data_IF_056084286366
#
_entry.id   IF_056084286366
#
_cell.length_a   1.000
_cell.length_b   1.000
_cell.length_c   1.000
_cell.angle_alpha   90.00
_cell.angle_beta   90.00
_cell.angle_gamma   90.00
#
_symmetry.space_group_name_H-M   'P 1'
#
loop_
_entity.id
_entity.type
_entity.pdbx_description
1 polymer ?
#
# COMPACT_ATOMS: atom_id res chain seq x y z
N UNK A 1 -20.59 23.26 5.30
CA UNK A 1 -18.95 23.50 5.16
C UNK A 1 -18.27 22.21 6.38
N UNK A 2 -18.42 21.15 6.63
CA UNK A 2 -17.08 20.33 7.47
C UNK A 2 -15.99 20.43 6.54
N UNK A 3 -15.23 20.78 6.68
CA UNK A 3 -13.75 20.34 6.22
C UNK A 3 -13.32 19.57 7.06
N UNK A 4 -13.77 17.69 6.62
CA UNK A 4 -13.48 16.93 7.59
C UNK A 4 -11.58 17.29 6.82
N UNK A 5 -10.83 16.63 7.84
CA UNK A 5 -8.83 16.53 6.96
C UNK A 5 -9.16 15.05 6.88
N UNK A 6 -9.14 14.66 5.52
CA UNK A 6 -8.71 13.37 5.10
C UNK A 6 -7.17 12.96 5.20
N UNK A 7 -6.54 13.86 5.37
CA UNK A 7 -4.88 13.63 5.43
C UNK A 7 -4.11 12.57 6.21
N UNK A 8 -4.70 12.41 7.77
CA UNK A 8 -4.23 11.57 8.79
C UNK A 8 -4.04 10.23 9.07
N UNK A 9 -4.35 9.64 7.77
CA UNK A 9 -4.49 8.14 7.81
C UNK A 9 -3.44 7.20 7.12
N UNK A 10 -2.26 8.31 6.35
CA UNK A 10 -1.31 8.05 5.37
C UNK A 10 -0.12 8.53 6.47
N UNK A 11 0.46 7.42 5.93
CA UNK A 11 2.76 7.13 6.21
C UNK A 11 2.89 7.67 7.54
N UNK A 12 2.75 7.22 8.76
CA UNK A 12 3.70 6.47 9.61
C UNK A 12 4.37 5.19 9.08
N UNK A 13 4.75 4.72 7.91
CA UNK A 13 6.08 4.03 7.72
C UNK A 13 7.00 3.54 8.97
N UNK A 14 7.48 2.60 9.19
CA UNK A 14 8.51 2.27 10.53
C UNK A 14 9.94 2.78 9.56
N UNK A 15 10.14 4.64 9.54
CA UNK A 15 11.43 5.29 9.44
C UNK A 15 11.88 5.42 10.90
N UNK A 16 11.93 4.75 11.46
CA UNK A 16 13.41 5.07 12.78
C UNK A 16 14.37 4.45 12.22
N UNK A 17 15.29 5.64 11.98
CA UNK A 17 16.56 4.55 11.04
C UNK A 17 17.55 4.91 12.35
N UNK A 18 17.27 4.41 13.33
CA UNK A 18 17.93 4.95 14.96
C UNK A 18 17.88 3.29 15.91
N UNK A 19 16.75 2.26 15.81
CA UNK A 19 16.72 1.71 16.97
C UNK A 19 17.22 0.10 16.26
N UNK A 20 16.69 -0.51 15.51
CA UNK A 20 17.20 -1.54 14.88
C UNK A 20 18.38 -2.56 14.95
N UNK A 21 19.26 -1.42 15.26
CA UNK A 21 20.91 -1.84 14.85
C UNK A 21 20.95 -2.61 16.55
N UNK A 22 20.37 -1.76 17.66
CA UNK A 22 20.95 -2.27 19.05
C UNK A 22 20.15 -3.46 19.62
N UNK A 23 18.64 -3.87 19.33
CA UNK A 23 18.37 -5.58 19.48
C UNK A 23 19.32 -6.15 18.98
N UNK A 24 19.58 -6.37 17.15
CA UNK A 24 20.36 -7.40 16.94
C UNK A 24 21.45 -7.74 17.58
N UNK A 25 22.09 -7.00 18.02
CA UNK A 25 23.91 -7.37 18.80
C UNK A 25 23.66 -7.75 19.92
N UNK A 26 22.58 -7.29 20.68
CA UNK A 26 22.17 -7.56 22.24
C UNK A 26 21.53 -9.13 22.35
N UNK A 27 20.48 -9.31 21.69
CA UNK A 27 19.47 -10.74 21.78
C UNK A 27 19.72 -11.50 20.85
N UNK A 28 19.68 -10.84 19.11
CA UNK A 28 19.40 -12.02 18.18
C UNK A 28 20.98 -12.62 18.33
N UNK A 29 22.01 -12.03 17.66
CA UNK A 29 23.15 -12.70 17.65
C UNK A 29 23.83 -13.64 19.09
N UNK A 30 23.88 -12.76 20.33
CA UNK A 30 24.19 -14.10 21.56
C UNK A 30 23.27 -15.42 21.32
N UNK A 31 21.83 -15.20 21.25
CA UNK A 31 20.70 -15.95 21.51
C UNK A 31 21.46 -17.69 20.34
N UNK A 32 21.77 -17.32 19.21
CA UNK A 32 21.49 -17.65 17.68
C UNK A 32 23.18 -18.50 17.85
N UNK A 33 24.28 -17.78 18.12
CA UNK A 33 25.23 -18.22 18.17
C UNK A 33 25.46 -19.17 19.30
N UNK A 34 24.99 -18.97 21.01
CA UNK A 34 25.41 -19.91 22.08
C UNK A 34 24.24 -20.51 21.99
N UNK A 35 23.03 -20.68 21.39
CA UNK A 35 22.27 -22.02 20.41
C UNK A 35 23.00 -23.10 20.00
N UNK A 36 23.28 -22.50 18.64
CA UNK A 36 24.20 -23.24 17.65
C UNK A 36 25.54 -23.97 18.39
N UNK A 37 26.10 -22.95 19.06
CA UNK A 37 27.78 -23.35 19.65
C UNK A 37 27.30 -24.39 20.81
N UNK A 38 26.10 -24.47 21.81
CA UNK A 38 25.63 -26.09 22.23
C UNK A 38 25.44 -26.65 21.68
N UNK A 39 24.86 -27.00 20.61
CA UNK A 39 23.98 -27.84 19.93
C UNK A 39 25.52 -28.85 19.06
N UNK A 40 26.25 -27.76 18.94
CA UNK A 40 27.58 -28.13 18.09
C UNK A 40 28.87 -29.07 18.58
N UNK A 41 28.74 -28.13 20.32
CA UNK A 41 29.69 -28.57 21.57
C UNK A 41 29.37 -29.89 21.96
N UNK A 42 28.01 -30.15 21.60
CA UNK A 42 27.31 -31.08 22.02
C UNK A 42 27.76 -32.34 21.52
N UNK A 43 28.36 -32.33 20.09
CA UNK A 43 28.45 -33.69 19.35
C UNK A 43 29.86 -33.58 19.24
N UNK A 44 30.85 -32.84 20.08
CA UNK A 44 32.29 -33.23 20.26
C UNK A 44 32.66 -33.72 21.61
N UNK A 45 33.89 -34.21 21.90
CA UNK A 45 34.34 -34.65 22.85
C UNK A 45 35.87 -33.19 22.86
N UNK A 46 36.24 -32.64 24.23
CA UNK A 46 36.62 -31.98 24.56
C UNK A 46 38.24 -31.91 23.81
N UNK A 47 38.58 -33.11 23.47
CA UNK A 47 40.21 -33.19 22.37
C UNK A 47 39.66 -33.06 21.03
N UNK A 48 38.92 -33.39 20.71
CA UNK A 48 38.86 -33.13 19.04
C UNK A 48 37.96 -31.54 18.93
N UNK A 49 37.49 -30.71 19.69
CA UNK A 49 37.21 -29.46 19.27
C UNK A 49 38.58 -28.57 19.64
N UNK A 50 39.79 -28.94 20.20
CA UNK A 50 40.83 -28.54 19.77
C UNK A 50 41.81 -28.64 18.68
N UNK A 51 41.42 -30.16 18.27
CA UNK A 51 42.41 -30.32 17.22
C UNK A 51 41.46 -30.18 15.57
N UNK A 52 40.17 -30.08 16.07
CA UNK A 52 39.53 -29.95 14.73
C UNK A 52 38.42 -28.42 14.65
N UNK A 53 39.23 -27.49 15.59
CA UNK A 53 38.63 -26.10 15.36
C UNK A 53 38.34 -25.78 13.97
N UNK A 54 38.94 -26.10 12.81
CA UNK A 54 38.44 -25.87 11.46
C UNK A 54 36.96 -26.24 11.10
N UNK A 55 37.01 -27.40 11.14
CA UNK A 55 35.57 -27.96 10.77
C UNK A 55 34.55 -27.81 12.21
N UNK A 56 35.13 -27.94 13.02
CA UNK A 56 33.77 -27.00 14.06
C UNK A 56 33.29 -25.61 13.35
N UNK A 57 34.00 -24.52 13.22
CA UNK A 57 33.87 -23.35 12.83
C UNK A 57 33.53 -23.25 11.77
N UNK A 58 33.57 -24.39 10.78
CA UNK A 58 32.91 -24.77 9.71
C UNK A 58 31.35 -24.73 9.11
N UNK A 59 30.96 -25.74 10.51
CA UNK A 59 29.92 -26.64 10.87
C UNK A 59 29.03 -25.39 11.55
N UNK A 60 29.49 -24.66 12.60
CA UNK A 60 29.15 -23.59 12.93
C UNK A 60 28.18 -22.55 11.90
N UNK A 61 28.86 -21.85 11.38
CA UNK A 61 28.85 -20.87 10.23
C UNK A 61 27.43 -21.54 9.13
N UNK A 62 28.14 -22.88 8.74
CA UNK A 62 27.01 -23.25 7.81
C UNK A 62 25.11 -23.37 8.50
N UNK A 63 25.51 -24.08 9.73
CA UNK A 63 23.74 -23.98 11.20
C UNK A 63 23.31 -22.35 10.96
N UNK A 64 24.68 -21.46 11.65
CA UNK A 64 24.10 -20.11 11.39
C UNK A 64 23.27 -19.74 10.39
N UNK A 65 23.87 -19.93 9.29
CA UNK A 65 23.56 -19.73 8.06
C UNK A 65 22.02 -20.29 7.75
N UNK A 66 21.79 -21.52 8.11
CA UNK A 66 20.77 -21.60 7.53
C UNK A 66 19.34 -21.47 8.70
N UNK A 67 19.71 -21.58 9.89
CA UNK A 67 18.88 -20.78 11.17
C UNK A 67 17.94 -19.71 10.93
N UNK A 68 19.08 -18.62 10.23
CA UNK A 68 19.04 -16.91 10.16
C UNK A 68 18.29 -16.84 8.65
N UNK A 69 18.03 -17.90 7.74
CA UNK A 69 17.20 -18.21 6.63
C UNK A 69 16.01 -18.36 6.77
N UNK A 70 16.06 -19.70 7.67
CA UNK A 70 14.81 -20.06 8.08
C UNK A 70 14.06 -18.90 8.76
N UNK A 71 14.33 -18.36 9.99
CA UNK A 71 14.10 -17.54 10.72
C UNK A 71 13.46 -16.17 9.69
N UNK A 72 14.06 -15.85 8.76
CA UNK A 72 13.91 -14.85 7.77
C UNK A 72 12.73 -14.56 7.25
N UNK A 73 12.77 -16.06 6.32
CA UNK A 73 11.83 -16.66 5.98
C UNK A 73 10.73 -16.76 6.36
N UNK A 74 10.12 -17.56 7.68
CA UNK A 74 9.12 -16.92 8.43
C UNK A 74 8.69 -16.10 9.04
N UNK A 75 9.53 -15.05 8.94
CA UNK A 75 9.57 -13.39 9.07
C UNK A 75 8.87 -12.80 7.86
N UNK A 76 9.36 -12.98 6.74
CA UNK A 76 8.69 -11.95 5.52
C UNK A 76 7.41 -13.08 4.92
N UNK A 77 7.13 -14.26 5.51
CA UNK A 77 5.96 -14.70 5.39
C UNK A 77 4.65 -14.33 5.73
N UNK A 78 4.66 -14.21 7.20
CA UNK A 78 4.17 -13.33 8.52
C UNK A 78 3.70 -12.12 7.71
N UNK A 79 4.69 -11.13 7.23
CA UNK A 79 4.90 -10.01 6.96
C UNK A 79 3.91 -9.73 5.37
N UNK A 80 4.18 -10.92 4.76
CA UNK A 80 3.13 -10.84 3.28
C UNK A 80 1.30 -11.25 3.83
N UNK A 81 1.36 -12.07 4.89
CA UNK A 81 0.39 -12.17 5.43
C UNK A 81 -0.55 -10.98 5.98
N UNK A 82 0.29 -10.28 6.91
CA UNK A 82 -0.39 -9.22 7.44
C UNK A 82 -0.81 -8.50 6.42
N UNK A 83 0.26 -7.69 5.45
CA UNK A 83 -0.09 -7.06 4.80
C UNK A 83 -1.31 -7.19 4.16
N UNK A 84 -1.69 -8.43 3.53
CA UNK A 84 -3.32 -8.91 2.96
C UNK A 84 -3.75 -8.72 4.02
N UNK A 85 -3.97 -8.85 4.97
CA UNK A 85 -4.89 -8.32 5.80
C UNK A 85 -5.71 -6.93 5.86
N UNK A 86 -4.32 -6.25 5.84
CA UNK A 86 -4.46 -4.87 5.82
C UNK A 86 -5.24 -4.18 4.49
N UNK A 87 -4.51 -4.56 3.47
CA UNK A 87 -5.26 -4.25 2.78
C UNK A 87 -6.57 -4.60 2.12
N UNK A 88 -6.99 -5.37 2.74
CA UNK A 88 -8.59 -5.90 2.50
C UNK A 88 -9.58 -5.39 3.72
N UNK A 89 -8.68 -5.06 4.80
CA UNK A 89 -9.65 -4.68 5.58
C UNK A 89 -9.50 -2.96 4.77
N UNK A 90 -8.44 -2.29 4.25
CA UNK A 90 -8.78 -1.04 4.02
C UNK A 90 -9.77 -0.79 2.78
N UNK A 91 -9.49 -1.88 1.67
CA UNK A 91 -10.75 -1.75 0.74
C UNK A 91 -12.30 -1.74 1.34
N UNK A 92 -12.31 -2.83 2.31
CA UNK A 92 -14.25 -2.58 2.82
C UNK A 92 -14.25 -1.19 3.67
N UNK A 93 -13.15 -0.60 4.39
CA UNK A 93 -13.61 0.48 5.10
C UNK A 93 -13.73 1.69 3.71
N UNK A 94 -13.37 1.84 2.54
CA UNK A 94 -13.32 2.37 1.88
C UNK A 94 -14.68 1.88 1.31
N UNK A 95 -15.02 0.99 0.79
CA UNK A 95 -16.30 0.84 0.32
C UNK A 95 -17.23 1.41 1.26
N UNK A 96 -17.29 0.67 2.50
CA UNK A 96 -18.08 0.76 3.63
C UNK A 96 -18.42 2.58 3.52
N UNK A 97 -17.35 3.23 3.51
CA UNK A 97 -17.08 4.52 3.79
C UNK A 97 -18.17 5.43 2.57
N UNK A 98 -17.75 4.53 1.26
CA UNK A 98 -18.01 5.77 0.23
C UNK A 98 -19.98 5.17 -0.18
N UNK A 99 -20.42 3.86 0.11
CA UNK A 99 -21.59 3.41 0.26
C UNK A 99 -22.69 4.12 1.04
N UNK A 100 -21.79 4.26 2.73
CA UNK A 100 -22.42 5.25 3.22
C UNK A 100 -22.59 7.04 3.23
N UNK A 101 -21.40 7.20 2.30
CA UNK A 101 -21.60 8.78 1.99
C UNK A 101 -22.85 8.56 1.00
N UNK A 102 -22.81 7.92 0.04
CA UNK A 102 -23.55 7.60 -1.08
C UNK A 102 -25.41 7.66 -0.40
N UNK A 103 -25.55 6.68 0.47
CA UNK A 103 -26.80 6.67 1.41
C UNK A 103 -27.07 8.43 1.47
N UNK A 104 -26.76 8.80 2.54
CA UNK A 104 -26.57 10.35 3.11
C UNK A 104 -27.05 11.20 2.06
N UNK A 105 -25.95 11.05 0.65
CA UNK A 105 -26.22 11.64 -0.18
C UNK A 105 -27.52 12.00 -0.71
N UNK A 106 -28.32 10.47 -1.02
CA UNK A 106 -29.46 10.42 -1.25
C UNK A 106 -30.77 10.78 -0.67
N UNK A 107 -30.34 10.27 0.69
CA UNK A 107 -31.69 10.65 1.93
C UNK A 107 -31.29 12.45 1.83
N UNK A 108 -30.43 12.82 1.79
CA UNK A 108 -30.62 14.38 1.74
C UNK A 108 -30.97 15.16 0.48
N UNK A 109 -30.29 14.79 -0.45
CA UNK A 109 -31.51 15.17 -1.64
C UNK A 109 -32.84 14.74 -2.23
N UNK A 110 -33.38 13.16 -1.75
CA UNK A 110 -34.33 13.08 -1.20
C UNK A 110 -35.38 14.42 -0.47
N UNK A 111 -34.96 14.68 0.31
CA UNK A 111 -35.41 15.56 1.64
C UNK A 111 -35.24 17.03 0.93
N UNK A 112 -34.32 17.39 0.37
CA UNK A 112 -34.18 18.79 -0.46
C UNK A 112 -34.56 19.35 -1.61
N UNK A 113 -34.57 18.02 -2.34
CA UNK A 113 -35.42 18.42 -3.85
C UNK A 113 -34.09 18.60 -5.14
N UNK A 114 -34.64 18.40 -6.18
CA UNK A 114 -33.60 18.00 -7.30
C UNK A 114 -33.36 19.39 -8.09
N UNK A 115 -34.01 20.83 -7.24
CA UNK A 115 -33.26 22.06 -7.88
C UNK A 115 -32.23 22.28 -7.64
N UNK A 116 -31.25 22.12 -6.70
CA UNK A 116 -29.74 22.42 -6.73
C UNK A 116 -29.04 21.51 -8.02
N UNK A 117 -29.06 20.38 -8.36
CA UNK A 117 -29.11 19.75 -8.85
C UNK A 117 -29.16 20.36 -10.90
N UNK A 118 -30.18 20.66 -10.92
CA UNK A 118 -30.72 21.77 -12.37
C UNK A 118 -29.72 22.73 -12.23
N UNK A 119 -29.57 23.13 -11.21
CA UNK A 119 -28.81 24.62 -11.12
C UNK A 119 -27.38 24.41 -11.81
N UNK A 120 -26.51 23.38 -10.92
CA UNK A 120 -25.41 22.57 -11.34
C UNK A 120 -24.78 22.36 -12.76
N UNK A 121 -26.35 21.53 -13.61
CA UNK A 121 -25.75 21.39 -14.63
C UNK A 121 -26.27 22.53 -15.43
N UNK A 122 -27.43 23.16 -15.34
CA UNK A 122 -26.52 24.75 -15.99
C UNK A 122 -25.43 25.74 -15.73
N UNK A 123 -24.68 25.16 -14.69
CA UNK A 123 -23.25 26.23 -14.63
C UNK A 123 -22.57 24.90 -15.34
N UNK A 124 -22.82 23.73 -15.30
CA UNK A 124 -21.11 23.25 -15.96
C UNK A 124 -22.14 23.63 -17.82
N UNK A 125 -23.03 23.38 -17.97
CA UNK A 125 -23.17 23.84 -19.22
C UNK A 125 -22.58 25.43 -19.87
N UNK A 126 -23.20 26.11 -18.60
CA UNK A 126 -22.33 27.57 -19.50
C UNK A 126 -20.95 27.60 -19.20
N UNK A 127 -20.18 26.81 -18.15
CA UNK A 127 -18.88 26.90 -18.47
C UNK A 127 -18.21 25.67 -19.82
N UNK A 128 -18.87 24.77 -20.63
CA UNK A 128 -18.82 24.36 -21.21
C UNK A 128 -18.86 25.25 -22.40
N UNK A 129 -20.31 25.93 -22.60
CA UNK A 129 -20.30 26.94 -23.68
C UNK A 129 -19.69 27.76 -23.46
N UNK A 130 -19.09 28.49 -22.66
CA UNK A 130 -17.78 29.18 -22.53
C UNK A 130 -16.75 28.84 -23.33
N UNK A 131 -16.13 27.45 -22.40
CA UNK A 131 -14.89 27.02 -23.24
C UNK A 131 -14.90 26.76 -24.76
N UNK A 132 -16.13 26.45 -24.85
CA UNK A 132 -16.30 26.25 -26.66
C UNK A 132 -16.46 27.61 -27.31
N UNK A 133 -17.18 28.18 -27.10
CA UNK A 133 -16.94 29.53 -27.59
C UNK A 133 -15.28 30.30 -27.77
N UNK A 134 -14.51 30.03 -26.85
CA UNK A 134 -13.36 30.38 -26.70
C UNK A 134 -12.11 29.46 -27.70
N UNK A 135 -12.79 28.30 -27.83
CA UNK A 135 -12.30 27.10 -29.06
C UNK A 135 -11.86 27.68 -30.23
N UNK A 136 -10.54 27.37 -31.17
CA UNK A 136 -11.31 27.84 -32.44
C UNK A 136 -11.56 26.90 -33.48
N UNK A 137 -11.85 25.59 -33.27
CA UNK A 137 -12.51 25.00 -33.67
C UNK A 137 -13.77 24.20 -33.99
N UNK A 138 -14.91 25.74 -33.54
CA UNK A 138 -16.24 25.38 -33.51
C UNK A 138 -16.74 26.17 -34.87
N UNK A 139 -17.69 24.82 -35.44
CA UNK A 139 -18.53 25.88 -36.29
C UNK A 139 -20.11 25.49 -36.11
N UNK A 140 -20.47 26.92 -35.86
CA UNK A 140 -21.96 26.80 -35.56
C UNK A 140 -22.76 27.23 -36.76
N UNK A 141 -23.65 25.79 -36.75
CA UNK A 141 -24.73 25.58 -37.64
C UNK A 141 -26.33 26.10 -37.69
N UNK A 142 -26.36 26.91 -38.34
CA UNK A 142 -27.60 27.42 -38.17
C UNK A 142 -29.30 26.00 -39.05
N UNK A 143 -29.56 26.69 -38.27
CA UNK A 143 -30.68 25.21 -37.87
C UNK A 143 -31.44 24.59 -39.42
N UNK A 144 -30.82 25.66 -40.76
CA UNK A 144 -31.95 24.97 -41.96
C UNK A 144 -30.58 24.78 -42.89
N UNK A 145 -29.15 24.17 -42.59
CA UNK A 145 -28.27 23.71 -43.56
C UNK A 145 -28.03 22.82 -43.85
N UNK A 146 -28.53 21.60 -44.30
CA UNK A 146 -28.04 20.55 -44.80
C UNK A 146 -26.52 20.37 -45.10
N UNK A 147 -25.72 19.43 -44.11
CA UNK A 147 -23.44 19.07 -44.45
C UNK A 147 -24.26 18.35 -45.29
N UNK A 148 -24.27 18.34 -46.47
CA UNK A 148 -23.51 18.00 -47.71
C UNK A 148 -21.56 17.61 -47.38
N UNK A 149 -21.60 16.79 -46.43
CA UNK A 149 -20.19 16.30 -45.99
C UNK A 149 -19.40 15.56 -47.23
N UNK A 150 -18.54 16.57 -48.09
CA UNK A 150 -17.55 16.06 -48.26
C UNK A 150 -16.96 15.11 -48.08
N UNK A 151 -16.83 13.73 -48.53
CA UNK A 151 -15.67 12.50 -48.75
C UNK A 151 -15.51 12.67 -50.47
N UNK A 152 -14.46 13.14 -50.80
CA UNK A 152 -13.79 13.10 -51.82
C UNK A 152 -12.38 12.46 -51.79
N UNK A 153 -12.13 11.14 -52.31
CA UNK A 153 -10.82 10.53 -52.64
C UNK A 153 -9.21 10.54 -51.54
#
# INVERSE_FOLDING_TARGET
>A
MMAVPVDAIYLKGPTDPGCFSQDYDERVLPSITTEILNLVVAHFDAGELITQRELVSRQFTEAVEAKQVAQQEAKRARFVVEKTEQQKKAAIISAVGDSKAAELIANSLAKAGDGLIELQKLEAAEDIAYQLSRSRNITYLSAGQSMLLQLSQ
#
